data_IF_105048219916
#
_entry.id   IF_105048219916
#
_cell.length_a   1.000
_cell.length_b   1.000
_cell.length_c   1.000
_cell.angle_alpha   90.00
_cell.angle_beta   90.00
_cell.angle_gamma   90.00
#
_symmetry.space_group_name_H-M   'P 1'
#
loop_
_entity.id
_entity.type
_entity.pdbx_description
1 polymer ?
#
# COMPACT_ATOMS: atom_id res chain seq x y z
N UNK A 1 -5.97 -0.38 14.12
CA UNK A 1 -4.99 0.56 14.12
C UNK A 1 -4.62 -0.08 12.79
N UNK A 2 -4.19 1.16 11.56
CA UNK A 2 -3.18 1.01 10.59
C UNK A 2 -2.62 2.40 10.07
N UNK A 3 -1.46 1.47 9.80
CA UNK A 3 -0.10 2.25 9.41
C UNK A 3 0.31 2.02 7.97
N UNK A 4 0.81 3.47 7.52
CA UNK A 4 1.01 3.35 6.29
C UNK A 4 2.57 3.48 5.62
N UNK A 5 2.78 3.01 5.17
CA UNK A 5 4.81 3.31 4.94
C UNK A 5 4.47 3.58 3.63
N UNK A 6 5.34 4.59 2.80
CA UNK A 6 5.84 4.79 1.56
C UNK A 6 6.86 4.24 1.38
N UNK A 7 7.39 4.19 0.47
CA UNK A 7 8.98 3.73 0.06
C UNK A 7 8.64 4.39 -1.54
N UNK A 8 9.98 5.19 -1.98
CA UNK A 8 10.34 5.09 -3.35
C UNK A 8 11.54 5.01 -3.63
N UNK A 9 11.71 4.06 -4.53
CA UNK A 9 12.85 3.95 -5.22
C UNK A 9 12.91 3.32 -6.92
N UNK A 10 13.77 4.00 -7.77
CA UNK A 10 13.97 3.55 -8.54
C UNK A 10 14.01 2.46 -9.05
N UNK A 11 13.14 1.87 -10.56
CA UNK A 11 13.97 1.10 -10.48
C UNK A 11 15.41 0.43 -11.67
N UNK A 12 15.49 -0.61 -12.56
CA UNK A 12 16.29 -0.51 -13.64
C UNK A 12 16.49 0.31 -14.67
N UNK A 13 15.26 0.81 -14.95
CA UNK A 13 15.07 1.67 -16.05
C UNK A 13 15.50 3.51 -15.62
N UNK A 14 15.88 3.47 -14.30
CA UNK A 14 15.91 4.81 -13.38
C UNK A 14 14.21 5.27 -13.43
N UNK A 15 13.04 5.27 -13.77
CA UNK A 15 11.86 5.36 -13.46
C UNK A 15 11.71 5.22 -11.48
N UNK A 16 10.95 6.40 -11.16
CA UNK A 16 10.36 6.03 -9.75
C UNK A 16 9.07 5.66 -9.39
N UNK A 17 9.67 4.61 -8.79
CA UNK A 17 8.28 3.40 -8.24
C UNK A 17 8.05 3.84 -6.78
N UNK A 18 6.55 4.21 -6.85
CA UNK A 18 6.41 4.28 -5.30
C UNK A 18 5.69 2.80 -5.16
N UNK A 19 6.00 2.47 -3.51
CA UNK A 19 5.15 1.35 -2.84
C UNK A 19 4.90 1.72 -1.74
N UNK A 20 3.37 1.29 -1.63
CA UNK A 20 2.71 1.61 -0.21
C UNK A 20 2.65 0.11 0.99
N UNK A 21 3.22 0.33 1.78
CA UNK A 21 2.85 -0.94 2.54
C UNK A 21 1.89 -0.46 3.63
N UNK A 22 0.43 -1.08 3.50
CA UNK A 22 -0.42 -0.67 5.07
C UNK A 22 -0.58 -2.18 5.80
N UNK A 23 0.00 -1.76 7.01
CA UNK A 23 -0.02 -2.45 8.33
C UNK A 23 -1.48 -2.37 8.79
N UNK A 24 -2.51 -3.48 8.77
CA UNK A 24 -3.52 -3.34 9.46
C UNK A 24 -3.07 -4.59 10.63
N UNK A 25 -3.37 -3.84 11.84
CA UNK A 25 -3.47 -5.00 13.18
C UNK A 25 -5.00 -5.02 13.82
N UNK A 26 -5.37 -6.19 13.78
CA UNK A 26 -6.51 -6.84 14.17
C UNK A 26 -6.60 -6.97 15.75
N UNK A 27 -7.99 -7.24 16.13
CA UNK A 27 -8.26 -7.48 17.29
C UNK A 27 -7.58 -8.18 18.39
N UNK A 28 -7.02 -9.16 17.80
CA UNK A 28 -5.90 -10.21 18.32
C UNK A 28 -4.97 -9.54 18.73
N UNK A 29 -3.97 -8.71 18.13
CA UNK A 29 -3.08 -7.58 17.91
C UNK A 29 -2.19 -8.03 16.85
N UNK A 30 -2.73 -9.04 15.96
CA UNK A 30 -1.90 -9.39 14.60
C UNK A 30 -1.98 -8.65 13.16
N UNK A 31 -0.13 -8.36 13.40
CA UNK A 31 -0.23 -7.42 12.26
C UNK A 31 0.01 -8.17 10.70
N UNK A 32 -1.07 -7.65 9.67
CA UNK A 32 -1.03 -7.83 8.00
C UNK A 32 -0.98 -6.66 7.63
N UNK A 33 0.40 -7.27 7.00
CA UNK A 33 0.90 -6.26 5.81
C UNK A 33 0.33 -6.34 4.28
N UNK A 34 0.10 -4.95 3.84
CA UNK A 34 -0.54 -5.06 2.53
C UNK A 34 0.15 -4.32 1.71
N UNK A 35 1.10 -4.47 1.12
CA UNK A 35 2.13 -4.20 -0.30
C UNK A 35 1.17 -3.87 -2.19
N UNK A 36 1.09 -2.29 -1.88
CA UNK A 36 0.33 -1.51 -2.77
C UNK A 36 1.52 -1.12 -3.88
N UNK A 37 1.86 -1.14 -5.14
CA UNK A 37 2.57 -0.29 -6.42
C UNK A 37 1.76 1.12 -6.46
N UNK A 38 2.32 2.24 -6.71
CA UNK A 38 1.70 3.34 -7.14
C UNK A 38 1.76 2.85 -9.03
N UNK A 39 0.85 3.13 -9.85
CA UNK A 39 0.88 2.97 -11.00
C UNK A 39 1.13 4.64 -11.74
N UNK A 40 1.62 4.95 -12.90
CA UNK A 40 1.74 6.20 -13.75
C UNK A 40 0.50 7.07 -13.70
N UNK A 41 -0.59 6.11 -13.86
CA UNK A 41 -2.09 6.93 -13.95
C UNK A 41 -2.63 7.11 -12.42
N UNK A 42 -2.05 7.02 -11.59
CA UNK A 42 -2.73 7.57 -9.96
C UNK A 42 -3.63 5.96 -9.53
N UNK A 43 -3.60 4.93 -10.51
CA UNK A 43 -3.99 4.20 -9.59
C UNK A 43 -3.33 2.93 -8.67
N UNK A 44 -3.95 2.23 -7.65
CA UNK A 44 -2.61 1.22 -7.09
C UNK A 44 -3.03 -0.09 -7.35
N UNK A 45 -2.00 -0.69 -7.78
CA UNK A 45 -1.65 -2.32 -7.68
C UNK A 45 -1.47 -2.81 -6.58
N UNK A 46 -2.36 -3.77 -6.42
CA UNK A 46 -1.83 -4.83 -5.01
C UNK A 46 -1.06 -5.78 -5.16
N UNK A 47 -0.10 -5.77 -4.40
CA UNK A 47 1.39 -7.21 -4.67
C UNK A 47 1.21 -8.01 -4.03
N UNK A 48 0.64 -8.18 -2.94
CA UNK A 48 -0.07 -9.67 -2.36
C UNK A 48 -1.01 -10.66 -2.64
N UNK A 49 -1.18 -11.65 -2.31
CA UNK A 49 -2.05 -12.60 -2.38
C UNK A 49 -3.18 -12.95 -2.12
N UNK A 50 -3.97 -12.68 -4.00
CA UNK A 50 -5.85 -12.79 -3.51
C UNK A 50 -5.93 -11.18 -3.73
N UNK A 51 -7.19 -10.71 -3.41
CA UNK A 51 -8.07 -9.50 -3.37
C UNK A 51 -7.77 -9.10 -1.68
N UNK A 52 -7.14 -7.52 -2.01
CA UNK A 52 -6.53 -6.48 -0.94
C UNK A 52 -8.04 -6.66 0.45
N UNK A 53 -7.86 -6.61 1.28
CA UNK A 53 -9.03 -6.08 2.34
C UNK A 53 -8.98 -4.87 2.42
N UNK A 54 -10.78 -4.72 1.98
CA UNK A 54 -11.55 -3.22 1.93
C UNK A 54 -10.57 -2.32 3.03
N UNK A 55 -10.42 -2.66 4.46
CA UNK A 55 -9.72 -1.75 5.01
C UNK A 55 -8.15 -1.58 4.86
N UNK A 56 -7.46 -2.15 3.99
CA UNK A 56 -6.65 -1.67 2.98
C UNK A 56 -6.49 -0.79 2.21
N UNK A 57 -7.92 -0.41 1.19
CA UNK A 57 -7.82 -0.08 0.14
C UNK A 57 -8.16 1.62 0.96
N UNK A 58 -9.91 1.10 1.57
CA UNK A 58 -9.92 2.64 2.42
C UNK A 58 -8.46 3.26 3.41
N UNK A 59 -7.91 2.48 4.15
CA UNK A 59 -6.71 3.41 4.47
C UNK A 59 -5.82 3.90 3.24
N UNK A 60 -5.58 3.29 2.19
CA UNK A 60 -4.77 3.79 0.67
C UNK A 60 -5.45 5.38 0.69
N UNK A 61 -7.04 5.16 0.42
CA UNK A 61 -7.33 6.10 -0.69
C UNK A 61 -7.67 7.53 0.65
N UNK A 62 -7.76 7.12 1.80
CA UNK A 62 -7.77 8.05 3.41
C UNK A 62 -5.93 8.60 3.45
N UNK A 63 -5.05 8.12 2.92
CA UNK A 63 -4.21 8.72 2.90
C UNK A 63 -3.49 9.94 1.12
N UNK A 64 -4.20 9.58 0.51
CA UNK A 64 -4.24 10.44 -0.66
C UNK A 64 -5.01 11.77 -0.68
N UNK A 65 -5.46 12.16 0.32
CA UNK A 65 -6.30 13.47 0.26
C UNK A 65 -6.17 14.23 1.50
N UNK A 66 -4.67 14.65 1.63
CA UNK A 66 -4.12 15.69 2.56
C UNK A 66 -3.37 16.84 1.40
#
# INVERSE_FOLDING_TARGET
MSDIHTTHANNERGEQITWRTVTITDAAGEEFEHEFRELDNGDHEYLGEGEPPESAIEALEGYGDE
#
